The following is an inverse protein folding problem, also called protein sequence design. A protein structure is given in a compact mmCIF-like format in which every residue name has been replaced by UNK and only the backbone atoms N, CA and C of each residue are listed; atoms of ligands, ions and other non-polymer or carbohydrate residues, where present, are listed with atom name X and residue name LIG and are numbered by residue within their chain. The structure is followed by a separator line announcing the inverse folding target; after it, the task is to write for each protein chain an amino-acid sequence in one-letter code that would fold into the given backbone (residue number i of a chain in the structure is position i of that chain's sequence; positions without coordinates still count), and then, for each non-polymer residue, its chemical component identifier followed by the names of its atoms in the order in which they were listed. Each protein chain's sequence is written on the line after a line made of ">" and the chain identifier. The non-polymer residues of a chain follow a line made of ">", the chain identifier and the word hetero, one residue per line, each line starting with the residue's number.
data_IF_403240911444
#
_entry.id   IF_403240911444
#
_cell.length_a   1.000
_cell.length_b   1.000
_cell.length_c   1.000
_cell.angle_alpha   90.00
_cell.angle_beta   90.00
_cell.angle_gamma   90.00
#
_symmetry.space_group_name_H-M   'P 1'
#
loop_
_entity.id
_entity.type
_entity.pdbx_description
1 polymer ?
#
# COMPACT_ATOMS: atom_id res chain seq x y z
N UNK A 1 8.51 2.22 17.69
CA UNK A 1 7.78 2.33 16.35
C UNK A 1 6.73 2.39 16.05
N UNK A 2 6.08 3.37 15.62
CA UNK A 2 4.48 4.10 15.51
C UNK A 2 4.18 3.10 14.30
N UNK A 3 5.01 3.09 12.70
CA UNK A 3 4.43 2.26 12.14
C UNK A 3 4.51 1.08 11.51
N UNK A 4 4.57 0.24 12.42
CA UNK A 4 4.53 -1.02 12.69
C UNK A 4 2.96 -1.26 13.11
N UNK A 5 2.13 -0.16 13.94
CA UNK A 5 1.13 -0.77 14.50
C UNK A 5 -0.10 -0.16 13.42
N UNK A 6 -0.98 -1.45 12.93
CA UNK A 6 -2.16 -0.96 11.97
C UNK A 6 -3.19 -0.33 12.99
N UNK A 7 -3.56 0.67 11.99
CA UNK A 7 -4.79 2.07 12.43
C UNK A 7 -3.93 2.89 13.15
N UNK A 8 -4.99 3.99 12.08
CA UNK A 8 -4.51 5.45 13.05
C UNK A 8 -4.66 6.00 14.48
N UNK A 9 -5.61 5.02 14.99
CA UNK A 9 -6.36 5.23 16.26
C UNK A 9 -5.69 4.71 17.38
N UNK A 10 -4.85 3.47 17.10
CA UNK A 10 -4.59 2.32 17.71
C UNK A 10 -2.65 3.25 18.32
N UNK A 11 -2.30 3.37 17.28
CA UNK A 11 -0.78 4.84 16.79
C UNK A 11 -0.91 5.71 18.08
N UNK A 12 -2.16 6.46 17.83
CA UNK A 12 -2.33 7.52 18.99
C UNK A 12 -2.33 7.09 20.31
N UNK A 13 -2.94 6.23 20.48
CA UNK A 13 -3.30 5.68 21.87
C UNK A 13 -2.11 4.88 22.21
N UNK A 14 -1.04 4.14 21.76
CA UNK A 14 0.23 3.55 21.60
C UNK A 14 1.39 4.41 22.06
N UNK A 15 1.36 5.69 21.04
CA UNK A 15 2.06 6.64 21.98
C UNK A 15 1.87 7.53 22.96
N UNK A 16 0.56 8.03 22.93
CA UNK A 16 0.16 7.83 24.54
C UNK A 16 0.40 7.33 25.38
N UNK A 17 0.88 6.05 25.49
CA UNK A 17 0.91 4.96 26.56
C UNK A 17 2.65 5.47 26.56
N UNK A 18 3.37 5.37 25.24
CA UNK A 18 4.66 5.12 24.88
C UNK A 18 5.22 6.14 26.11
N UNK A 19 4.41 7.75 26.41
CA UNK A 19 5.10 8.85 26.69
C UNK A 19 4.56 9.03 28.36
N UNK A 20 3.44 8.28 28.57
CA UNK A 20 2.58 8.51 29.66
C UNK A 20 2.14 9.78 29.59
N UNK A 21 1.29 10.20 28.40
CA UNK A 21 0.53 11.08 28.60
C UNK A 21 -1.09 11.08 29.40
N UNK A 22 -1.63 11.55 30.16
CA UNK A 22 -3.29 11.77 30.55
C UNK A 22 -3.81 11.94 29.80
N UNK A 23 -4.12 12.10 28.14
CA UNK A 23 -4.90 12.06 27.35
C UNK A 23 -5.95 11.01 27.61
N UNK A 24 -7.37 10.98 27.95
CA UNK A 24 -8.22 9.99 27.68
C UNK A 24 -8.37 9.65 26.25
N UNK A 25 -9.30 8.42 26.18
CA UNK A 25 -9.30 8.30 25.20
C UNK A 25 -10.19 9.44 24.17
N UNK A 26 -10.99 9.63 24.60
CA UNK A 26 -12.38 10.27 23.94
C UNK A 26 -11.46 11.78 23.34
N UNK A 27 -10.30 12.37 23.99
CA UNK A 27 -8.95 13.42 23.32
C UNK A 27 -8.33 12.49 22.27
N UNK A 28 -8.27 11.29 22.24
CA UNK A 28 -7.09 10.38 21.56
C UNK A 28 -8.03 10.67 19.87
N UNK A 29 -9.16 10.02 20.14
CA UNK A 29 -10.47 10.03 19.24
C UNK A 29 -10.43 11.50 18.69
N UNK A 30 -10.42 12.56 19.22
CA UNK A 30 -10.57 14.06 18.84
C UNK A 30 -9.53 14.32 17.79
N UNK A 31 -7.98 13.67 18.44
CA UNK A 31 -6.95 14.05 18.22
C UNK A 31 -7.09 13.20 16.59
N UNK A 32 -7.75 11.91 16.48
CA UNK A 32 -7.98 11.10 15.08
C UNK A 32 -8.45 11.83 13.91
N UNK A 33 -9.82 11.94 14.79
CA UNK A 33 -11.14 13.01 13.69
C UNK A 33 -9.93 14.29 12.90
N UNK A 34 -9.64 15.06 14.27
CA UNK A 34 -8.69 16.37 13.56
C UNK A 34 -7.51 15.91 12.51
N UNK A 35 -6.83 14.51 12.36
CA UNK A 35 -6.00 14.17 12.06
C UNK A 35 -6.42 14.16 10.09
N UNK A 36 -7.31 12.90 10.11
CA UNK A 36 -7.99 12.66 9.12
C UNK A 36 -8.43 14.34 8.67
N UNK A 37 -9.35 15.02 9.17
CA UNK A 37 -9.55 16.73 8.56
C UNK A 37 -8.65 17.10 7.80
N UNK A 38 -7.40 17.34 8.46
CA UNK A 38 -5.80 17.84 7.96
C UNK A 38 -5.75 16.94 6.89
N UNK A 39 -6.25 15.78 6.84
CA UNK A 39 -5.39 14.89 5.74
C UNK A 39 -6.58 15.05 4.59
N UNK A 40 -7.51 14.87 4.58
CA UNK A 40 -8.81 15.18 3.23
C UNK A 40 -8.21 16.60 2.87
N UNK A 41 -8.11 17.87 3.95
CA UNK A 41 -7.68 18.74 3.26
C UNK A 41 -5.71 19.24 2.56
N UNK A 42 -5.69 18.20 2.76
CA UNK A 42 -4.35 17.98 1.85
C UNK A 42 -4.70 17.53 0.98
N UNK A 43 -5.70 16.44 0.23
CA UNK A 43 -5.44 15.55 -0.90
C UNK A 43 -6.35 16.61 -1.52
N UNK A 44 -7.24 17.31 -0.90
CA UNK A 44 -8.51 18.19 -1.83
C UNK A 44 -7.38 18.99 -2.14
N UNK A 45 -6.50 19.94 -1.56
CA UNK A 45 -5.23 20.95 -2.24
C UNK A 45 -4.38 20.71 -3.36
N UNK A 46 -4.75 19.09 -3.46
CA UNK A 46 -4.02 18.51 -4.56
C UNK A 46 -1.67 18.61 -3.67
N UNK A 47 -1.76 18.31 -2.49
CA UNK A 47 -0.71 18.97 -2.34
C UNK A 47 -0.10 17.46 -1.82
N UNK A 48 -1.42 16.01 -1.98
CA UNK A 48 -0.44 14.62 -1.74
C UNK A 48 -0.82 14.05 -3.16
N UNK A 49 0.13 13.78 -3.73
CA UNK A 49 0.01 13.09 -4.96
C UNK A 49 0.46 11.70 -4.86
N UNK A 50 -0.23 11.17 -5.93
CA UNK A 50 0.13 9.36 -6.56
C UNK A 50 1.25 9.65 -6.61
N UNK A 51 1.84 8.65 -6.36
CA UNK A 51 3.63 7.73 -6.07
C UNK A 51 3.73 7.53 -8.13
N UNK A 52 4.80 8.26 -8.07
CA UNK A 52 5.66 7.82 -9.25
C UNK A 52 5.22 6.34 -10.02
N UNK A 53 5.45 6.56 -10.78
CA UNK A 53 4.96 4.96 -11.76
C UNK A 53 3.19 4.08 -11.74
N UNK A 54 2.97 4.77 -10.37
CA UNK A 54 1.58 4.17 -10.02
C UNK A 54 0.65 3.99 -10.99
N UNK A 55 0.19 5.89 -11.46
CA UNK A 55 -0.78 5.87 -12.64
C UNK A 55 -0.46 5.25 -13.86
N UNK A 56 0.49 5.26 -14.41
CA UNK A 56 1.68 4.60 -15.35
C UNK A 56 1.12 3.19 -15.56
N UNK A 57 1.77 2.38 -14.32
CA UNK A 57 1.21 0.59 -14.34
C UNK A 57 -0.27 0.38 -14.07
N UNK A 58 -0.67 1.47 -13.78
CA UNK A 58 -2.11 1.16 -13.53
C UNK A 58 -3.04 0.94 -14.91
N UNK A 59 -2.50 2.17 -15.46
CA UNK A 59 -2.82 2.31 -17.04
C UNK A 59 -2.62 1.18 -17.79
N UNK A 60 -1.36 0.29 -17.52
CA UNK A 60 -0.34 -0.43 -18.41
C UNK A 60 -0.91 -1.80 -18.22
N UNK A 61 -1.78 -2.50 -16.88
CA UNK A 61 -2.51 -3.34 -16.52
C UNK A 61 -3.65 -3.06 -16.78
N UNK A 62 -4.62 -2.13 -16.87
CA UNK A 62 -5.74 -2.10 -17.25
C UNK A 62 -5.66 -2.14 -18.74
N UNK A 63 -4.94 -1.97 -19.68
CA UNK A 63 -4.63 -2.11 -21.06
C UNK A 63 -4.14 -3.79 -21.32
N UNK A 64 -3.91 -4.83 -20.65
CA UNK A 64 -3.44 -5.83 -20.88
C UNK A 64 -4.65 -6.67 -20.22
N UNK A 65 -6.06 -6.01 -19.48
CA UNK A 65 -6.94 -7.16 -19.10
C UNK A 65 -6.56 -7.70 -18.12
N UNK A 66 -5.57 -7.03 -16.75
CA UNK A 66 -5.51 -7.58 -16.00
C UNK A 66 -6.21 -6.96 -14.38
N UNK A 67 -6.63 -7.88 -13.52
CA UNK A 67 -7.56 -7.32 -12.48
C UNK A 67 -6.76 -6.83 -11.62
N UNK A 68 -7.21 -5.64 -11.28
CA UNK A 68 -6.36 -4.97 -10.27
C UNK A 68 -7.37 -4.83 -9.10
N UNK A 69 -6.52 -4.54 -7.98
CA UNK A 69 -7.07 -4.34 -6.25
C UNK A 69 -6.53 -3.40 -5.45
N UNK A 70 -7.44 -2.77 -5.13
CA UNK A 70 -6.75 -1.67 -3.96
C UNK A 70 -7.25 -2.26 -2.48
N UNK A 71 -5.64 -2.76 -1.29
CA UNK A 71 -5.90 -3.47 -0.60
C UNK A 71 -5.08 -2.60 0.52
N UNK A 72 -5.98 -2.06 1.64
CA UNK A 72 -5.42 -1.07 2.54
C UNK A 72 -5.94 -1.28 3.93
N UNK A 73 -5.03 -0.56 4.85
CA UNK A 73 -5.81 -0.45 6.38
C UNK A 73 -6.71 0.39 6.56
N UNK A 74 -6.58 1.82 5.46
CA UNK A 74 -7.12 2.53 5.47
C UNK A 74 -8.82 2.60 5.54
N UNK A 75 -9.01 3.34 6.61
CA UNK A 75 -10.71 3.27 6.75
C UNK A 75 -11.12 4.00 4.89
N UNK A 76 -12.48 3.68 4.79
CA UNK A 76 -13.46 4.16 3.12
C UNK A 76 -13.46 5.61 3.46
N UNK A 77 -13.55 6.20 5.06
CA UNK A 77 -13.78 8.05 5.00
C UNK A 77 -12.22 8.41 4.41
N UNK A 78 -11.51 7.62 4.90
CA UNK A 78 -10.05 8.15 5.10
C UNK A 78 -9.90 8.04 3.65
N UNK A 79 -9.86 7.09 2.75
CA UNK A 79 -9.73 6.63 1.14
C UNK A 79 -10.40 7.17 0.07
N UNK A 80 -11.46 7.44 0.72
CA UNK A 80 -12.82 8.06 -0.38
C UNK A 80 -11.93 9.72 -0.98
N UNK A 81 -11.70 10.41 -0.12
CA UNK A 81 -11.12 11.69 -0.75
C UNK A 81 -10.03 11.54 -1.54
N UNK A 82 -9.24 10.74 -1.44
CA UNK A 82 -8.08 9.97 -2.14
C UNK A 82 -7.97 9.76 -3.56
N UNK A 83 -9.27 9.13 -3.46
CA UNK A 83 -9.92 7.85 -4.39
C UNK A 83 -10.83 9.01 -5.58
N UNK A 84 -11.34 10.14 -5.37
CA UNK A 84 -12.29 11.14 -5.67
C UNK A 84 -11.26 11.86 -6.68
N UNK A 85 -10.37 12.44 -5.79
CA UNK A 85 -9.46 13.48 -6.45
C UNK A 85 -8.30 12.83 -7.40
N UNK A 86 -7.44 11.92 -6.88
CA UNK A 86 -6.49 11.38 -7.43
C UNK A 86 -6.03 10.16 -8.29
N UNK A 87 -7.36 9.68 -7.63
CA UNK A 87 -7.77 8.25 -8.77
C UNK A 87 -9.03 8.31 -9.83
N UNK A 88 -9.62 9.52 -9.64
CA UNK A 88 -11.08 9.61 -10.05
C UNK A 88 -11.35 9.02 -11.33
N UNK A 89 -10.09 8.86 -12.53
CA UNK A 89 -10.07 8.54 -14.03
C UNK A 89 -9.70 7.11 -13.88
N UNK A 90 -9.39 6.33 -12.96
CA UNK A 90 -8.83 4.90 -12.81
C UNK A 90 -9.68 4.35 -12.21
N UNK A 91 -11.46 4.47 -11.26
CA UNK A 91 -11.78 3.99 -10.28
C UNK A 91 -12.22 2.45 -11.25
N UNK A 92 -12.44 2.92 -12.24
CA UNK A 92 -13.33 1.66 -12.73
C UNK A 92 -11.95 0.82 -13.55
N UNK A 93 -10.77 0.99 -13.13
CA UNK A 93 -9.72 0.03 -13.78
C UNK A 93 -9.15 -1.34 -12.57
N UNK A 94 -10.06 -0.93 -11.18
CA UNK A 94 -9.80 -1.56 -10.02
C UNK A 94 -11.19 -2.54 -9.61
N UNK A 95 -11.10 -4.12 -10.13
CA UNK A 95 -11.83 -5.48 -10.10
C UNK A 95 -12.51 -5.06 -8.25
N UNK A 96 -11.98 -4.20 -7.66
CA UNK A 96 -12.32 -4.59 -6.07
C UNK A 96 -11.51 -3.76 -5.25
N UNK A 97 -11.61 -3.08 -4.22
CA UNK A 97 -11.35 -2.36 -3.34
C UNK A 97 -11.65 -2.79 -1.68
N UNK A 98 -10.78 -2.67 -0.97
CA UNK A 98 -11.08 -3.37 0.31
C UNK A 98 -10.10 -3.06 1.26
N UNK A 99 -10.92 -2.59 2.09
CA UNK A 99 -10.38 -1.49 3.26
C UNK A 99 -10.38 -2.13 4.87
N UNK A 100 -10.41 -1.17 5.56
CA UNK A 100 -10.42 -1.89 7.01
C UNK A 100 -11.27 -2.14 7.73
N UNK A 101 -12.73 -1.65 7.16
CA UNK A 101 -13.98 -2.38 7.32
C UNK A 101 -13.83 -3.86 6.77
N UNK A 102 -13.81 -3.75 5.96
CA UNK A 102 -13.91 -5.47 5.16
C UNK A 102 -13.11 -6.66 6.01
N UNK A 103 -12.58 -6.54 6.61
CA UNK A 103 -11.87 -7.81 7.10
C UNK A 103 -11.58 -7.12 8.86
N UNK A 104 -11.90 -8.33 9.58
CA UNK A 104 -11.57 -8.63 10.91
C UNK A 104 -10.50 -8.42 11.59
N UNK A 105 -9.06 -8.87 10.95
CA UNK A 105 -8.00 -8.81 11.10
C UNK A 105 -7.02 -8.38 10.26
N UNK A 106 -6.41 -7.05 10.67
CA UNK A 106 -6.24 -6.36 9.98
C UNK A 106 -4.01 -6.23 9.56
N UNK A 107 -3.56 -6.24 8.96
CA UNK A 107 -2.06 -6.27 8.61
C UNK A 107 -1.45 -6.14 9.43
N UNK A 108 -0.43 -7.20 10.05
CA UNK A 108 -0.11 -8.08 9.21
C UNK A 108 -0.49 -8.97 9.05
N UNK A 109 -1.73 -9.40 9.49
CA UNK A 109 -2.67 -10.53 8.84
C UNK A 109 -3.04 -10.69 7.68
N UNK A 110 -3.34 -11.79 6.90
CA UNK A 110 -3.22 -12.17 5.48
C UNK A 110 -4.62 -11.77 4.97
N UNK A 111 -5.89 -11.48 5.79
CA UNK A 111 -7.33 -12.08 5.68
C UNK A 111 -7.50 -10.87 4.84
N UNK A 112 -6.91 -9.45 4.77
CA UNK A 112 -7.01 -8.54 3.41
C UNK A 112 -6.81 -9.52 2.15
N UNK A 113 -5.74 -9.58 2.22
CA UNK A 113 -5.11 -10.28 0.79
C UNK A 113 -6.04 -11.57 0.36
N UNK A 114 -5.88 -12.57 1.57
CA UNK A 114 -7.18 -13.59 1.19
C UNK A 114 -8.51 -13.11 0.54
N UNK A 115 -9.15 -12.20 1.14
CA UNK A 115 -10.48 -11.42 0.73
C UNK A 115 -10.67 -10.83 -0.98
N UNK A 116 -9.24 -10.64 -1.11
CA UNK A 116 -8.90 -9.77 -2.78
C UNK A 116 -8.51 -11.42 -3.48
N UNK A 117 -8.15 -12.93 -3.44
CA UNK A 117 -7.89 -13.51 -4.20
C UNK A 117 -9.18 -14.24 -4.27
N UNK A 118 -10.01 -14.44 -3.18
CA UNK A 118 -11.24 -14.68 -3.20
C UNK A 118 -12.22 -14.12 -4.31
N UNK A 119 -12.39 -12.69 -4.03
CA UNK A 119 -12.76 -11.99 -4.83
C UNK A 119 -12.71 -12.04 -6.47
N UNK A 120 -11.33 -12.17 -6.41
CA UNK A 120 -10.86 -12.38 -8.12
C UNK A 120 -10.55 -13.34 -8.66
N UNK A 121 -11.12 -14.54 -7.43
CA UNK A 121 -11.53 -16.04 -8.20
C UNK A 121 -9.91 -16.57 -8.54
N UNK A 122 -8.89 -15.83 -7.90
CA UNK A 122 -7.44 -16.66 -8.75
C UNK A 122 -6.43 -17.05 -7.27
N UNK A 123 -5.88 -17.65 -8.16
CA UNK A 123 -4.68 -18.59 -7.23
C UNK A 123 -3.83 -17.63 -6.97
N UNK A 124 -2.88 -17.70 -5.34
CA UNK A 124 -1.72 -17.19 -4.84
C UNK A 124 -0.68 -16.77 -6.46
N UNK A 125 -0.46 -17.84 -6.95
CA UNK A 125 0.10 -18.49 -7.86
C UNK A 125 0.48 -17.35 -9.01
N UNK A 126 -0.86 -17.15 -9.55
CA UNK A 126 -0.84 -15.83 -10.61
C UNK A 126 -1.08 -14.53 -9.95
N UNK A 127 -0.98 -14.05 -8.80
CA UNK A 127 -0.82 -12.82 -7.97
C UNK A 127 0.45 -12.66 -7.37
N UNK A 128 0.41 -11.11 -7.99
CA UNK A 128 1.30 -10.24 -6.75
C UNK A 128 1.09 -9.23 -5.81
N UNK A 129 1.41 -8.91 -5.08
CA UNK A 129 1.01 -7.81 -3.85
C UNK A 129 2.10 -6.88 -4.12
N UNK A 130 1.38 -5.31 -4.72
CA UNK A 130 2.50 -4.19 -4.44
C UNK A 130 2.86 -3.85 -2.99
N UNK A 131 3.29 -3.33 -2.01
CA UNK A 131 3.75 -2.83 -1.38
C UNK A 131 4.54 -2.11 -0.65
N UNK A 132 4.25 -1.09 0.36
CA UNK A 132 5.55 0.20 0.77
C UNK A 132 5.75 0.06 1.63
N UNK A 133 5.42 -0.90 2.75
CA UNK A 133 5.64 -1.44 4.13
C UNK A 133 5.63 -2.67 4.92
N UNK A 134 6.40 -2.89 5.66
CA UNK A 134 6.56 -4.17 6.18
C UNK A 134 5.96 -4.96 6.64
N UNK A 135 4.61 -4.49 7.22
CA UNK A 135 3.62 -4.64 7.70
C UNK A 135 2.68 -5.51 6.65
N UNK A 136 2.67 -4.45 5.42
CA UNK A 136 2.11 -5.07 4.21
C UNK A 136 2.62 -6.27 4.00
N UNK A 137 4.02 -6.39 3.58
CA UNK A 137 5.19 -7.92 2.85
C UNK A 137 4.50 -8.60 3.69
N UNK A 138 4.63 -8.78 5.23
CA UNK A 138 4.12 -9.34 5.91
C UNK A 138 2.74 -9.95 5.58
N UNK A 139 1.97 -9.46 5.39
CA UNK A 139 0.19 -9.42 5.49
C UNK A 139 0.48 -10.82 3.93
N UNK A 140 0.91 -10.00 2.52
CA UNK A 140 0.74 -10.53 1.38
C UNK A 140 1.89 -12.00 1.80
N UNK A 141 3.02 -11.98 2.53
CA UNK A 141 3.52 -13.73 2.58
C UNK A 141 2.55 -14.39 3.11
N UNK A 142 1.94 -13.86 4.50
CA UNK A 142 1.27 -14.76 5.26
C UNK A 142 0.21 -15.51 4.34
N UNK A 143 -0.20 -14.61 3.49
CA UNK A 143 -1.95 -14.96 2.40
C UNK A 143 -0.76 -15.89 1.01
N UNK A 144 0.31 -16.32 1.30
CA UNK A 144 1.66 -17.11 0.28
C UNK A 144 1.71 -16.11 -0.91
N UNK A 145 1.20 -14.80 -1.06
CA UNK A 145 1.24 -13.88 -2.67
C UNK A 145 2.86 -13.67 -2.34
N UNK A 146 3.38 -13.64 -4.18
CA UNK A 146 4.78 -13.01 -4.03
C UNK A 146 4.33 -11.54 -3.71
N UNK A 147 5.44 -10.78 -3.36
CA UNK A 147 5.41 -9.21 -3.08
C UNK A 147 6.77 -8.66 -3.51
N UNK A 148 6.41 -7.52 -4.02
CA UNK A 148 7.07 -6.62 -4.72
C UNK A 148 7.27 -5.05 -3.70
N UNK A 149 8.31 -4.85 -2.80
CA UNK A 149 8.13 -4.01 -1.96
C UNK A 149 8.78 -2.63 -2.86
N UNK A 150 8.40 -1.95 -2.78
CA UNK A 150 8.67 -0.63 -3.36
C UNK A 150 8.90 0.44 -1.86
N UNK A 151 10.03 1.33 -1.38
CA UNK A 151 10.40 1.94 -0.40
C UNK A 151 9.81 3.40 -0.27
N UNK A 152 9.01 3.61 0.50
CA UNK A 152 8.62 5.07 0.73
C UNK A 152 9.75 5.90 0.94
N UNK A 153 9.67 6.88 -0.02
CA UNK A 153 10.14 8.10 -0.30
C UNK A 153 11.29 8.75 0.98
N UNK A 154 10.69 8.46 2.36
CA UNK A 154 11.64 8.94 3.37
C UNK A 154 12.62 7.64 4.07
N UNK A 155 12.78 7.16 3.57
CA UNK A 155 13.09 5.51 3.87
C UNK A 155 15.05 5.92 3.60
N UNK A 156 15.51 6.60 4.70
CA UNK A 156 17.26 6.75 4.64
C UNK A 156 18.06 5.86 4.87
N UNK A 157 17.88 4.34 4.62
CA UNK A 157 18.74 3.29 5.01
C UNK A 157 18.42 1.89 4.02
N UNK A 158 18.42 1.63 3.05
CA UNK A 158 18.66 0.09 2.54
C UNK A 158 19.57 -1.10 3.13
N UNK A 159 20.18 -0.71 3.88
CA UNK A 159 20.94 -1.45 4.72
C UNK A 159 20.19 -2.58 5.95
N UNK A 160 19.12 -1.86 5.97
CA UNK A 160 18.31 -2.50 7.26
C UNK A 160 16.78 -3.39 6.71
N UNK A 161 16.57 -3.55 5.52
CA UNK A 161 15.51 -4.06 4.63
C UNK A 161 15.76 -5.56 4.78
N UNK A 162 14.89 -6.09 5.58
CA UNK A 162 14.48 -7.51 5.78
C UNK A 162 13.97 -8.20 4.37
N UNK A 163 14.87 -8.93 3.80
CA UNK A 163 14.49 -9.52 2.62
C UNK A 163 13.35 -10.50 2.52
N UNK A 164 11.88 -10.21 3.17
CA UNK A 164 11.01 -11.06 3.30
C UNK A 164 10.17 -10.65 1.88
N UNK A 165 9.82 -9.42 0.67
CA UNK A 165 9.33 -9.88 -0.40
C UNK A 165 10.26 -10.45 -1.22
N UNK A 166 9.83 -10.95 -2.15
CA UNK A 166 10.45 -11.39 -3.58
C UNK A 166 11.50 -10.27 -4.12
N UNK A 167 10.73 -9.03 -4.30
CA UNK A 167 12.13 -7.88 -4.71
C UNK A 167 11.43 -6.25 -4.05
N UNK A 168 12.86 -5.70 -4.01
CA UNK A 168 12.64 -4.76 -3.84
C UNK A 168 12.87 -3.21 -4.92
N UNK A 169 12.09 -2.53 -5.16
CA UNK A 169 12.49 -0.85 -5.59
C UNK A 169 12.46 0.22 -4.95
N UNK A 170 12.95 1.38 -5.41
CA UNK A 170 12.43 2.38 -4.86
C UNK A 170 11.34 3.08 -5.10
N UNK A 171 10.90 3.26 -6.36
CA UNK A 171 9.52 3.65 -7.04
C UNK A 171 9.47 2.54 -8.13
N UNK A 172 7.83 2.87 -8.42
CA UNK A 172 7.68 1.94 -10.18
C UNK A 172 7.99 2.56 -10.96
N UNK A 173 8.88 3.64 -10.81
CA UNK A 173 9.72 4.32 -12.07
C UNK A 173 8.08 4.82 -13.03
N UNK A 174 9.15 6.08 -14.08
CA UNK A 174 8.16 6.63 -15.36
C UNK A 174 9.59 7.46 -15.83
N UNK A 175 9.09 7.84 -17.29
CA UNK A 175 9.73 8.59 -17.68
C UNK A 175 11.04 9.78 -17.45
N UNK A 176 11.13 10.36 -16.09
CA UNK A 176 11.44 11.34 -15.81
C UNK A 176 12.84 10.39 -15.03
N UNK A 177 11.52 9.52 -13.89
CA UNK A 177 12.71 8.81 -13.08
C UNK A 177 12.86 7.69 -12.74
N UNK A 178 13.97 7.05 -13.04
CA UNK A 178 14.14 5.56 -13.35
C UNK A 178 13.91 4.73 -11.52
N UNK A 179 13.06 3.89 -11.82
CA UNK A 179 13.25 2.76 -10.34
C UNK A 179 14.57 2.30 -10.43
N UNK A 180 14.89 2.12 -9.31
CA UNK A 180 16.23 1.60 -8.84
C UNK A 180 16.08 0.08 -8.32
N UNK A 181 16.75 -1.17 -8.71
CA UNK A 181 16.48 -2.19 -8.25
C UNK A 181 17.12 -1.97 -6.62
N UNK A 182 16.70 -2.70 -5.45
CA UNK A 182 17.26 -3.14 -4.35
C UNK A 182 17.85 -4.34 -3.67
N UNK A 183 16.57 -5.23 -4.39
CA UNK A 183 17.33 -6.65 -4.91
C UNK A 183 15.94 -7.42 -5.42
N UNK A 184 16.36 -8.47 -5.91
CA UNK A 184 15.19 -8.95 -6.82
C UNK A 184 15.73 -9.76 -8.03
N UNK A 185 15.21 -9.79 -8.97
CA UNK A 185 15.53 -10.45 -10.42
C UNK A 185 15.38 -8.79 -11.10
N UNK A 186 16.64 -8.69 -12.31
CA UNK A 186 17.06 -7.64 -12.61
C UNK A 186 15.57 -6.90 -13.11
N UNK A 187 15.47 -5.77 -13.15
CA UNK A 187 15.14 -4.74 -13.83
C UNK A 187 15.10 -4.97 -15.64
N UNK A 188 14.32 -4.96 -16.58
CA UNK A 188 14.27 -4.94 -18.47
C UNK A 188 14.81 -3.75 -18.68
N UNK A 189 13.67 -2.95 -18.02
CA UNK A 189 13.59 -1.25 -18.38
C UNK A 189 13.91 -0.55 -16.80
N UNK A 190 13.71 0.89 -17.08
CA UNK A 190 13.96 1.71 -15.84
C UNK A 190 12.51 1.85 -15.44
N UNK A 191 11.49 1.05 -15.55
CA UNK A 191 10.65 0.70 -14.70
C UNK A 191 9.78 -0.74 -14.19
N UNK A 192 9.07 -1.09 -13.16
CA UNK A 192 8.29 -1.70 -12.77
C UNK A 192 6.94 -1.96 -13.63
N UNK A 193 7.28 -2.58 -14.62
CA UNK A 193 6.07 -2.81 -15.97
C UNK A 193 5.76 -4.31 -15.79
N UNK A 194 4.29 -4.80 -16.41
CA UNK A 194 3.85 -6.20 -16.47
C UNK A 194 4.61 -7.38 -16.52
N UNK A 195 6.07 -7.10 -17.32
CA UNK A 195 6.98 -8.16 -17.88
C UNK A 195 8.10 -8.51 -16.48
N UNK A 196 8.48 -7.77 -16.16
CA UNK A 196 8.81 -7.48 -14.63
C UNK A 196 7.67 -7.97 -13.35
N UNK A 197 6.78 -7.85 -13.37
CA UNK A 197 5.90 -8.36 -12.39
C UNK A 197 5.96 -9.98 -12.56
N UNK A 198 5.21 -10.55 -14.01
CA UNK A 198 5.09 -11.67 -14.20
C UNK A 198 6.80 -12.70 -14.24
N UNK A 199 8.03 -11.78 -13.88
CA UNK A 199 8.81 -12.85 -13.90
C UNK A 199 9.36 -12.49 -12.54
N UNK A 200 8.49 -11.88 -11.51
CA UNK A 200 8.29 -11.99 -9.70
C UNK A 200 7.79 -13.91 -9.50
N UNK A 201 6.66 -13.54 -10.59
CA UNK A 201 5.82 -14.61 -10.05
C UNK A 201 6.23 -15.94 -10.62
N UNK A 202 7.02 -15.88 -11.63
CA UNK A 202 7.66 -17.30 -12.35
C UNK A 202 9.13 -17.42 -11.53
#
# INVERSE_FOLDING_TARGET
>A
DLLKISGGFNRIIHYRDEINSNLSESQCSEIQSRKRLHYKNLIQSGKIKVREGVLRLINELSSLDIDQFIVTTSGRDSLEPFLKTSLSMHLNYFSGIITYEDVSKHKPFPDAYLLALELSNQSEDNCIAIEDSMIGVEAAKAANLNCLLTLPPWSTSVKNITRKANACVTSLGNDNNASTLIYGNKLTSNNVDYEYLTNIIN
#
